data_IF_177363871453
#
_entry.id   IF_177363871453
#
_cell.length_a   1.000
_cell.length_b   1.000
_cell.length_c   1.000
_cell.angle_alpha   90.00
_cell.angle_beta   90.00
_cell.angle_gamma   90.00
#
_symmetry.space_group_name_H-M   'P 1'
#
loop_
_entity.id
_entity.type
_entity.pdbx_description
1 polymer ?
#
# COMPACT_ATOMS: atom_id res chain seq x y z
N UNK A 1 -6.29 11.19 8.82
CA UNK A 1 -6.05 12.84 9.87
C UNK A 1 -5.80 12.15 10.81
N UNK A 2 -4.20 12.69 11.54
CA UNK A 2 -3.95 12.30 12.78
C UNK A 2 -5.38 13.07 13.57
N UNK A 3 -5.88 12.39 14.53
CA UNK A 3 -6.52 12.86 15.81
C UNK A 3 -5.46 13.71 16.77
N UNK A 4 -5.74 14.59 17.25
CA UNK A 4 -5.13 15.60 18.81
C UNK A 4 -4.67 14.40 19.47
N UNK A 5 -5.37 12.89 19.78
CA UNK A 5 -4.76 11.81 21.28
C UNK A 5 -4.13 11.33 20.28
N UNK A 6 -3.77 11.20 19.08
CA UNK A 6 -2.99 10.19 18.40
C UNK A 6 -1.37 10.89 18.50
N UNK A 7 -1.13 12.12 18.72
CA UNK A 7 0.15 12.37 19.01
C UNK A 7 0.93 12.49 20.30
N UNK A 8 -0.68 12.46 21.43
CA UNK A 8 -0.44 12.18 22.75
C UNK A 8 0.11 10.66 23.23
N UNK A 9 -0.56 9.62 22.30
CA UNK A 9 -0.03 8.11 21.99
C UNK A 9 1.07 7.94 21.85
N UNK A 10 1.48 8.42 20.60
CA UNK A 10 2.67 8.57 20.00
C UNK A 10 3.86 9.05 21.05
N UNK A 11 3.97 9.97 21.72
CA UNK A 11 4.70 10.63 23.03
C UNK A 11 4.64 9.10 24.14
N UNK A 12 3.55 8.67 24.54
CA UNK A 12 3.53 7.77 25.39
C UNK A 12 4.21 6.70 25.04
N UNK A 13 4.53 6.14 23.70
CA UNK A 13 5.24 5.12 23.22
C UNK A 13 6.87 5.43 22.87
N UNK A 14 7.02 6.68 23.09
CA UNK A 14 8.21 7.32 22.94
C UNK A 14 8.68 7.33 21.33
N UNK A 15 8.00 7.63 20.55
CA UNK A 15 7.77 7.68 19.12
C UNK A 15 7.44 9.00 18.30
N UNK A 16 7.36 10.36 19.38
CA UNK A 16 6.89 11.09 18.52
C UNK A 16 8.25 12.30 17.97
N UNK A 17 9.36 11.88 18.13
CA UNK A 17 10.72 12.25 17.35
C UNK A 17 11.07 11.15 16.59
N UNK A 18 10.04 10.12 16.19
CA UNK A 18 10.43 9.42 14.95
C UNK A 18 9.61 9.26 14.17
N UNK A 19 8.55 10.23 14.16
CA UNK A 19 7.55 10.44 13.09
C UNK A 19 6.78 12.18 13.04
N UNK A 20 6.95 12.65 11.75
CA UNK A 20 7.03 13.33 10.61
C UNK A 20 5.34 13.55 10.57
N UNK A 21 4.57 14.58 10.58
CA UNK A 21 3.39 14.74 10.39
C UNK A 21 3.81 15.82 9.49
N UNK A 22 3.27 15.52 7.75
CA UNK A 22 2.91 16.06 6.61
C UNK A 22 1.79 16.47 6.46
N UNK A 23 1.38 17.99 6.56
CA UNK A 23 0.33 18.41 5.71
C UNK A 23 -0.24 18.15 4.90
N UNK A 24 -1.20 18.38 4.35
CA UNK A 24 -1.90 18.32 3.13
C UNK A 24 -0.63 19.15 1.79
N UNK A 25 -0.22 18.05 0.83
CA UNK A 25 0.24 18.04 -0.10
C UNK A 25 -0.29 18.29 -1.28
N UNK A 26 -0.03 18.83 -2.49
CA UNK A 26 -0.35 18.48 -3.71
C UNK A 26 -0.37 17.24 -3.99
N UNK A 27 -1.09 16.61 -4.88
CA UNK A 27 -1.20 15.58 -5.42
C UNK A 27 0.43 14.74 -6.27
N UNK A 28 0.93 15.70 -6.56
CA UNK A 28 2.07 15.72 -7.74
C UNK A 28 3.52 15.15 -6.27
N UNK A 29 3.31 15.92 -5.32
CA UNK A 29 4.22 16.08 -3.90
C UNK A 29 4.08 14.99 -3.45
N UNK A 30 2.76 14.14 -3.31
CA UNK A 30 2.18 12.78 -2.56
C UNK A 30 2.82 11.51 -3.24
N UNK A 31 2.86 12.03 -4.51
CA UNK A 31 3.41 11.15 -5.21
C UNK A 31 5.36 11.07 -4.96
N UNK A 32 5.52 12.08 -5.08
CA UNK A 32 7.08 12.38 -5.39
C UNK A 32 7.77 11.29 -3.73
N UNK A 33 6.85 11.94 -2.81
CA UNK A 33 6.90 11.22 -1.38
C UNK A 33 7.34 9.51 -1.40
N UNK A 34 5.64 9.23 -2.11
CA UNK A 34 5.91 7.88 -1.98
C UNK A 34 7.06 7.28 -2.94
N UNK A 35 7.42 7.23 -4.12
CA UNK A 35 9.03 7.64 -4.56
C UNK A 35 10.13 7.38 -3.67
N UNK A 36 10.13 8.48 -3.31
CA UNK A 36 10.89 8.95 -1.97
C UNK A 36 11.37 8.05 -0.56
N UNK A 37 10.11 7.32 -0.77
CA UNK A 37 10.13 6.55 0.60
C UNK A 37 10.93 5.23 0.58
N UNK A 38 11.29 4.77 1.39
CA UNK A 38 11.55 3.30 1.88
C UNK A 38 11.23 2.08 1.39
N UNK A 39 10.09 2.15 2.14
CA UNK A 39 8.61 1.37 2.17
C UNK A 39 7.60 2.05 2.43
N UNK A 40 6.33 1.74 1.67
CA UNK A 40 4.85 2.05 1.89
C UNK A 40 4.10 1.24 2.63
N UNK A 41 3.13 1.99 3.95
CA UNK A 41 2.39 0.85 4.38
C UNK A 41 1.02 1.28 3.62
N UNK A 42 0.68 -0.01 3.37
CA UNK A 42 -1.10 -0.22 2.98
C UNK A 42 -1.94 -0.79 4.87
N UNK A 43 -2.87 0.38 4.85
CA UNK A 43 -3.83 -0.04 5.89
C UNK A 43 -5.37 -0.01 5.56
N UNK A 44 -5.65 -1.25 5.40
CA UNK A 44 -7.06 -1.12 5.37
C UNK A 44 -7.78 -2.00 6.49
N UNK A 45 -8.33 -1.19 7.43
CA UNK A 45 -8.94 -2.32 8.83
C UNK A 45 -10.17 -3.03 8.17
N UNK A 46 -9.93 -4.29 9.14
CA UNK A 46 -11.17 -4.96 8.44
C UNK A 46 -12.31 -4.69 10.06
N UNK A 47 -13.70 -4.34 9.33
CA UNK A 47 -14.01 -3.94 10.13
C UNK A 47 -15.70 -4.32 10.15
N UNK A 48 -16.61 -4.91 11.18
CA UNK A 48 -17.89 -5.51 10.56
C UNK A 48 -18.16 -6.40 9.29
N UNK A 49 -16.90 -7.16 9.00
CA UNK A 49 -17.14 -8.05 6.88
C UNK A 49 -16.29 -6.82 6.55
N UNK A 50 -16.46 -5.41 6.72
CA UNK A 50 -16.20 -4.40 5.99
C UNK A 50 -14.33 -4.63 5.28
N UNK A 51 -14.33 -4.48 4.41
CA UNK A 51 -12.10 -3.99 4.17
C UNK A 51 -12.08 -5.16 3.08
N UNK A 52 -12.55 -6.62 2.85
CA UNK A 52 -12.01 -7.36 2.09
C UNK A 52 -12.30 -6.69 0.67
N UNK A 53 -13.73 -6.35 0.09
CA UNK A 53 -13.78 -5.72 -0.83
C UNK A 53 -13.21 -4.24 -1.56
N UNK A 54 -12.46 -3.55 -0.46
CA UNK A 54 -11.77 -2.50 -0.88
C UNK A 54 -10.42 -2.62 -1.28
N UNK A 55 -10.61 -2.02 -2.81
CA UNK A 55 -9.62 -1.52 -3.30
C UNK A 55 -9.41 0.35 -3.77
N UNK A 56 -8.49 0.43 -2.70
CA UNK A 56 -8.68 2.12 -2.73
C UNK A 56 -7.59 2.14 -3.58
N UNK A 57 -7.49 3.93 -4.36
CA UNK A 57 -6.74 4.44 -5.34
C UNK A 57 -5.45 4.54 -4.48
N UNK A 58 -5.28 4.11 -3.56
CA UNK A 58 -3.86 4.36 -2.78
C UNK A 58 -3.09 3.09 -3.31
N UNK A 59 -4.22 1.87 -3.39
CA UNK A 59 -3.02 0.42 -3.71
C UNK A 59 -1.89 0.84 -4.77
N UNK A 60 -3.35 1.03 -6.24
CA UNK A 60 -2.69 1.51 -7.22
C UNK A 60 -1.51 2.34 -7.53
N UNK A 61 -1.34 3.67 -6.19
CA UNK A 61 -0.49 4.73 -6.74
C UNK A 61 0.76 3.76 -5.71
N UNK A 62 0.46 2.90 -5.11
CA UNK A 62 1.88 2.48 -4.49
C UNK A 62 2.79 1.22 -5.44
N UNK A 63 1.91 0.34 -6.20
CA UNK A 63 2.02 -0.36 -7.30
C UNK A 63 2.80 0.44 -7.96
N UNK A 64 2.87 1.21 -8.41
CA UNK A 64 3.15 2.40 -9.69
C UNK A 64 4.13 3.67 -8.68
N UNK A 65 4.22 3.52 -7.86
CA UNK A 65 6.09 3.80 -6.95
C UNK A 65 6.86 2.66 -7.14
N UNK A 66 6.66 1.63 -7.31
CA UNK A 66 7.58 0.37 -7.32
C UNK A 66 8.70 0.54 -6.08
N UNK A 67 7.94 0.31 -5.36
CA UNK A 67 8.50 0.11 -3.81
C UNK A 67 7.92 -0.83 -2.95
N UNK A 68 8.44 -1.11 -2.12
CA UNK A 68 8.23 -2.28 -1.03
C UNK A 68 7.19 -2.13 -0.68
N UNK A 69 6.05 -2.69 -0.28
CA UNK A 69 4.84 -2.33 0.63
C UNK A 69 4.76 -3.60 1.81
N UNK A 70 4.28 -2.85 2.70
CA UNK A 70 3.44 -3.21 3.95
C UNK A 70 2.45 -3.07 3.95
N UNK A 71 1.59 -4.52 3.61
CA UNK A 71 0.60 -4.25 3.69
C UNK A 71 -0.51 -5.09 4.34
N UNK A 72 -0.98 -3.91 5.94
CA UNK A 72 -1.94 -4.49 7.24
C UNK A 72 -2.83 -4.76 6.60
N UNK A 73 -3.81 -5.49 5.69
CA UNK A 73 -4.81 -5.55 5.18
C UNK A 73 -5.87 -7.07 5.27
N UNK A 74 -6.97 -7.13 5.25
CA UNK A 74 -7.67 -8.39 5.01
C UNK A 74 -6.70 -9.44 4.40
N UNK A 75 -6.48 -10.52 5.17
CA UNK A 75 -5.35 -11.43 3.85
C UNK A 75 -6.41 -12.14 2.75
N UNK A 76 -7.71 -12.51 2.99
CA UNK A 76 -8.40 -12.92 1.62
C UNK A 76 -9.69 -11.83 1.16
N UNK A 77 -8.74 -10.57 1.27
CA UNK A 77 -9.34 -8.81 0.65
C UNK A 77 -8.85 -8.91 -1.00
N UNK A 78 -9.42 -8.14 -1.48
CA UNK A 78 -8.92 -7.63 -3.11
C UNK A 78 -7.95 -7.16 -3.22
N UNK A 79 -7.28 -6.23 -2.51
CA UNK A 79 -5.88 -5.60 -2.33
C UNK A 79 -5.37 -6.71 -1.92
N UNK A 80 -5.10 -7.66 -0.87
CA UNK A 80 -4.01 -8.72 -1.06
C UNK A 80 -4.08 -9.43 -2.04
N UNK A 81 -4.89 -9.80 -2.67
CA UNK A 81 -4.87 -10.40 -3.61
C UNK A 81 -4.31 -10.02 -4.96
N UNK A 82 -4.40 -8.93 -5.10
CA UNK A 82 -3.97 -7.71 -6.06
C UNK A 82 -1.98 -7.81 -5.89
N UNK A 83 -2.14 -7.65 -4.72
CA UNK A 83 -0.62 -7.62 -3.91
C UNK A 83 0.17 -8.10 -4.73
N UNK A 84 -0.49 -9.64 -4.38
CA UNK A 84 0.42 -11.36 -3.79
C UNK A 84 0.43 -11.58 -5.59
N UNK A 85 -0.70 -11.13 -6.38
CA UNK A 85 -1.24 -11.40 -7.83
C UNK A 85 0.41 -10.65 -8.49
N UNK A 86 0.75 -9.53 -8.05
CA UNK A 86 1.70 -8.46 -8.87
C UNK A 86 3.01 -8.57 -8.23
N UNK A 87 3.15 -9.28 -7.25
CA UNK A 87 4.34 -9.33 -6.43
C UNK A 87 5.03 -7.89 -5.78
N UNK A 88 3.79 -6.99 -5.59
CA UNK A 88 4.68 -5.77 -5.26
C UNK A 88 4.28 -5.47 -3.61
N UNK A 89 4.34 -6.32 -2.93
CA UNK A 89 4.24 -6.28 -0.91
C UNK A 89 4.33 -7.58 -0.08
N UNK A 90 4.37 -7.19 0.65
CA UNK A 90 3.83 -8.43 1.78
C UNK A 90 2.46 -8.18 2.47
N UNK A 91 1.72 -9.05 2.71
CA UNK A 91 0.51 -9.19 3.61
C UNK A 91 0.47 -9.55 4.46
N UNK A 92 0.38 -8.70 5.64
CA UNK A 92 -0.04 -9.16 6.75
C UNK A 92 -1.63 -9.19 7.46
N UNK A 93 -2.56 -9.81 8.53
CA UNK A 93 -3.59 -9.75 8.79
C UNK A 93 -3.58 -8.32 9.48
N UNK A 94 -4.51 -7.86 9.99
CA UNK A 94 -4.53 -6.59 10.78
C UNK A 94 -4.79 -6.77 12.15
N UNK A 95 -4.70 -7.93 12.46
CA UNK A 95 -4.93 -8.37 13.67
C UNK A 95 -3.77 -9.18 14.58
N UNK A 96 -2.66 -9.14 13.29
CA UNK A 96 -1.84 -10.26 13.60
C UNK A 96 0.04 -9.55 13.49
N UNK A 97 -0.53 -8.95 14.90
CA UNK A 97 0.96 -7.66 16.10
C UNK A 97 1.87 -8.60 15.92
N UNK A 98 2.13 -9.94 15.84
CA UNK A 98 3.21 -10.45 15.67
C UNK A 98 4.09 -10.58 14.31
N UNK A 99 2.80 -10.78 13.67
CA UNK A 99 3.33 -10.83 12.13
C UNK A 99 3.84 -9.75 11.44
N UNK A 100 3.20 -8.31 11.77
CA UNK A 100 3.42 -6.81 11.69
C UNK A 100 4.63 -5.97 11.94
N UNK A 101 5.31 -7.31 13.18
CA UNK A 101 6.30 -6.41 14.24
C UNK A 101 7.59 -7.29 13.06
N UNK A 102 7.34 -9.35 12.97
CA UNK A 102 8.63 -9.66 12.44
C UNK A 102 8.66 -9.19 10.48
N UNK A 103 7.72 -8.36 9.73
CA UNK A 103 7.68 -8.28 8.26
C UNK A 103 8.78 -6.59 8.69
N UNK A 104 8.01 -5.72 9.82
CA UNK A 104 8.84 -4.58 10.35
C UNK A 104 10.41 -4.96 10.38
N UNK A 105 10.63 -5.98 11.10
CA UNK A 105 12.18 -6.56 11.24
C UNK A 105 13.06 -6.48 10.29
N UNK A 106 12.07 -7.75 9.25
CA UNK A 106 12.75 -8.14 8.08
C UNK A 106 13.22 -6.92 7.00
N UNK A 107 11.94 -6.28 7.16
CA UNK A 107 12.36 -4.98 5.85
C UNK A 107 13.61 -3.84 6.56
N UNK A 108 13.65 -3.84 7.93
CA UNK A 108 14.38 -2.58 8.44
C UNK A 108 16.05 -3.79 8.12
N UNK A 109 16.18 -5.02 8.40
CA UNK A 109 17.34 -5.60 8.31
C UNK A 109 17.62 -5.69 6.70
N UNK A 110 16.53 -5.79 5.81
CA UNK A 110 17.00 -6.07 4.53
C UNK A 110 17.12 -4.15 3.83
N UNK A 111 16.66 -3.37 4.70
CA UNK A 111 17.36 -2.04 4.06
C UNK A 111 18.79 -1.69 4.55
N UNK A 112 18.73 -2.28 6.21
CA UNK A 112 20.43 -1.84 6.73
C UNK A 112 21.58 -2.88 5.86
N UNK A 113 21.23 -4.18 5.30
CA UNK A 113 22.22 -4.55 4.28
C UNK A 113 22.35 -4.09 2.74
N UNK A 114 21.36 -2.89 2.52
CA UNK A 114 21.07 -2.80 0.64
C UNK A 114 20.48 -3.41 -0.11
N UNK A 115 19.09 -4.39 0.74
CA UNK A 115 18.91 -5.48 -0.26
C UNK A 115 17.69 -5.53 -0.09
N UNK A 116 16.73 -3.85 0.57
CA UNK A 116 15.35 -3.44 0.18
C UNK A 116 14.98 -3.18 -1.30
N UNK A 117 14.61 -3.99 -2.25
CA UNK A 117 14.66 -3.87 -3.67
C UNK A 117 13.09 -3.91 -3.50
N UNK A 118 12.22 -3.54 -4.41
CA UNK A 118 10.65 -4.05 -4.87
C UNK A 118 11.15 -4.68 -6.25
N UNK A 119 10.28 -5.80 -6.31
CA UNK A 119 10.68 -6.06 -7.58
C UNK A 119 10.05 -5.16 -8.56
N UNK A 120 10.22 -4.78 -10.12
CA UNK A 120 9.28 -4.37 -11.04
C UNK A 120 8.17 -4.62 -11.37
N UNK A 121 7.25 -3.95 -11.46
CA UNK A 121 5.91 -4.70 -11.54
C UNK A 121 5.91 -5.19 -13.53
N UNK A 122 5.37 -6.32 -13.96
CA UNK A 122 5.30 -7.16 -15.01
C UNK A 122 5.25 -6.33 -15.64
N UNK A 123 5.07 -6.19 -17.11
CA UNK A 123 4.92 -5.15 -18.74
C UNK A 123 3.49 -5.79 -18.49
N UNK A 124 3.10 -7.09 -18.55
CA UNK A 124 1.44 -6.95 -18.38
C UNK A 124 0.86 -6.76 -17.53
N UNK A 125 1.24 -6.47 -15.54
CA UNK A 125 0.69 -5.85 -15.08
C UNK A 125 0.74 -4.31 -15.19
N UNK A 126 1.92 -4.28 -15.95
CA UNK A 126 1.25 -2.56 -16.33
C UNK A 126 0.65 -2.23 -16.82
N UNK A 127 0.54 -3.20 -18.43
CA UNK A 127 -0.62 -3.14 -19.09
C UNK A 127 -2.11 -2.70 -18.68
N UNK A 128 -2.37 -4.57 -17.59
CA UNK A 128 -3.57 -4.85 -17.35
C UNK A 128 -4.32 -3.35 -16.23
N UNK A 129 -3.15 -3.12 -15.49
CA UNK A 129 -3.46 -1.60 -14.91
C UNK A 129 -3.45 -0.13 -15.53
N UNK A 130 -3.37 0.03 -16.56
CA UNK A 130 -3.37 0.63 -16.82
C UNK A 130 -4.94 1.99 -17.41
N UNK A 131 -5.05 2.83 -17.75
CA UNK A 131 -6.47 3.44 -17.76
C UNK A 131 -6.79 3.26 -18.92
N UNK A 132 -5.48 3.03 -20.14
CA UNK A 132 -5.88 2.78 -21.17
C UNK A 132 -6.34 1.22 -21.23
N UNK A 133 -6.22 0.67 -20.83
CA UNK A 133 -6.54 -1.29 -20.48
C UNK A 133 -7.88 -0.58 -20.44
N UNK A 134 -8.42 -0.21 -19.07
CA UNK A 134 -9.63 0.08 -18.25
C UNK A 134 -10.46 0.82 -19.36
N UNK A 135 -10.19 1.90 -20.09
CA UNK A 135 -11.11 2.48 -20.86
C UNK A 135 -11.36 1.74 -22.13
N UNK A 136 -10.35 1.04 -22.37
CA UNK A 136 -10.74 -0.26 -23.49
C UNK A 136 -11.45 -1.73 -23.41
N UNK A 137 -11.57 -1.89 -22.44
CA UNK A 137 -12.33 -2.58 -21.78
C UNK A 137 -13.54 -2.88 -21.16
N UNK A 138 -13.83 -1.95 -20.96
CA UNK A 138 -15.28 -0.46 -20.74
C UNK A 138 -15.54 -0.43 -22.18
N UNK A 139 -15.50 0.02 -23.24
CA UNK A 139 -15.37 0.54 -24.43
C UNK A 139 -16.51 -0.82 -24.91
N UNK A 140 -15.21 -1.96 -24.79
CA UNK A 140 -15.16 -3.71 -25.54
C UNK A 140 -17.15 -3.86 -24.56
N UNK A 141 -17.15 -3.72 -23.41
CA UNK A 141 -18.51 -3.87 -22.98
C UNK A 141 -19.84 -3.24 -22.99
N UNK A 142 -19.70 -2.36 -23.36
CA UNK A 142 -20.51 -1.43 -23.75
C UNK A 142 -21.09 -1.50 -25.14
N UNK A 143 -19.95 -2.17 -26.45
CA UNK A 143 -20.39 -2.32 -27.76
C UNK A 143 -20.66 -3.70 -27.60
N UNK A 144 -20.49 -4.29 -26.31
CA UNK A 144 -21.44 -5.98 -26.41
C UNK A 144 -23.05 -5.78 -26.50
N UNK A 145 -22.94 -5.12 -25.49
CA UNK A 145 -24.26 -4.56 -25.39
C UNK A 145 -25.17 -3.81 -26.51
N UNK A 146 -24.97 -3.15 -27.10
CA UNK A 146 -25.53 -2.37 -28.61
C UNK A 146 -26.21 -3.52 -29.49
#
# INVERSE_FOLDING_TARGET
>A
DFRPGDREFMTGLGLADRVELIDYVPRRRSLELQRESEVLLLLIPEAAGRGRGVLSGKVFEYIAAERPILAVVPPDGAAAKLLRDTGAGDVVAPEDVDGIRAALVDLHARWRDGRLDAPPLSDEWRDKLSRASRVEELAGLLRSLA
#
